data_IF_038351352347
#
_entry.id   IF_038351352347
#
_cell.length_a   1.000
_cell.length_b   1.000
_cell.length_c   1.000
_cell.angle_alpha   90.00
_cell.angle_beta   90.00
_cell.angle_gamma   90.00
#
_symmetry.space_group_name_H-M   'P 1'
#
loop_
_entity.id
_entity.type
_entity.pdbx_description
1 polymer ?
#
# COMPACT_ATOMS: atom_id res chain seq x y z
N UNK A 1 -3.27 32.97 4.23
CA UNK A 1 -2.87 31.66 3.51
C UNK A 1 -4.04 30.97 3.60
N UNK A 2 -4.77 30.47 2.07
CA UNK A 2 -5.87 29.32 2.13
C UNK A 2 -4.82 27.71 2.34
N UNK A 3 -5.00 27.07 3.56
CA UNK A 3 -4.94 25.19 2.58
C UNK A 3 -6.17 25.16 2.07
N UNK A 4 -6.66 25.39 1.06
CA UNK A 4 -7.91 25.23 0.40
C UNK A 4 -7.29 23.57 -0.29
N UNK A 5 -7.84 22.35 0.15
CA UNK A 5 -7.65 20.93 -0.44
C UNK A 5 -6.78 20.22 0.52
N UNK A 6 -7.03 19.45 1.78
CA UNK A 6 -5.96 18.19 2.06
C UNK A 6 -4.48 18.09 2.68
N UNK A 7 -4.80 19.51 3.74
CA UNK A 7 -3.84 19.52 4.78
C UNK A 7 -3.88 18.47 5.72
N UNK A 8 -4.20 16.91 5.54
CA UNK A 8 -4.23 15.81 6.60
C UNK A 8 -3.20 15.93 7.19
N UNK A 9 -2.56 16.65 8.43
CA UNK A 9 -1.98 16.25 10.00
C UNK A 9 -1.42 15.16 10.09
N UNK A 10 -0.26 14.59 10.58
CA UNK A 10 0.24 13.40 10.67
C UNK A 10 0.65 12.29 9.69
N UNK A 11 0.17 10.92 9.87
CA UNK A 11 0.69 9.82 8.56
C UNK A 11 -0.45 9.58 8.38
N UNK A 12 -1.60 9.90 7.91
CA UNK A 12 -2.72 10.06 7.05
C UNK A 12 -1.66 10.83 5.98
N UNK A 13 -1.30 12.04 6.14
CA UNK A 13 -0.37 12.19 4.71
C UNK A 13 0.08 11.49 3.56
N UNK A 14 0.22 10.33 4.30
CA UNK A 14 1.06 9.53 3.68
C UNK A 14 0.08 8.59 2.83
N UNK A 15 -0.95 8.49 2.91
CA UNK A 15 -2.15 8.16 2.03
C UNK A 15 -3.18 8.71 2.04
N UNK A 16 -3.62 10.16 1.15
CA UNK A 16 -4.79 10.48 0.98
C UNK A 16 -5.95 10.32 0.56
N UNK A 17 -6.91 10.07 1.28
CA UNK A 17 -8.00 9.24 0.95
C UNK A 17 -9.39 10.18 0.46
N UNK A 18 -9.09 11.29 -0.20
CA UNK A 18 -9.65 12.36 -0.99
C UNK A 18 -10.54 11.31 -2.08
N UNK A 19 -11.75 11.49 -2.18
CA UNK A 19 -12.55 10.81 -3.12
C UNK A 19 -12.44 11.64 -4.59
N UNK A 20 -12.04 12.51 -4.85
CA UNK A 20 -11.51 13.36 -6.42
C UNK A 20 -10.02 12.49 -6.82
N UNK A 21 -8.59 12.24 -5.98
CA UNK A 21 -7.64 11.53 -6.37
C UNK A 21 -7.69 11.01 -6.77
N UNK A 22 -6.32 10.77 -7.94
CA UNK A 22 -6.46 10.26 -9.49
C UNK A 22 -5.11 9.85 -9.34
N UNK A 23 -4.49 8.73 -9.47
CA UNK A 23 -2.81 7.91 -9.17
C UNK A 23 -3.14 7.58 -11.12
N UNK A 24 -1.73 8.05 -11.81
CA UNK A 24 -1.66 7.43 -12.74
C UNK A 24 -0.15 6.76 -12.51
N UNK A 25 -0.41 5.47 -13.14
CA UNK A 25 0.98 4.73 -12.79
C UNK A 25 1.63 4.11 -13.77
N UNK A 26 2.81 3.81 -14.21
CA UNK A 26 3.25 2.86 -15.41
C UNK A 26 3.60 1.66 -14.43
N UNK A 27 2.55 0.13 -14.86
CA UNK A 27 2.17 -0.76 -14.27
C UNK A 27 3.11 -1.99 -15.10
N UNK A 28 4.54 -2.31 -14.53
CA UNK A 28 4.86 -3.96 -14.82
C UNK A 28 4.35 -5.01 -14.46
N UNK A 29 3.64 -6.38 -15.23
CA UNK A 29 3.53 -7.39 -14.46
C UNK A 29 3.24 -8.62 -15.48
N UNK A 30 4.57 -9.22 -15.09
CA UNK A 30 5.29 -9.93 -15.85
C UNK A 30 5.98 -9.61 -17.37
N UNK A 31 5.84 -10.11 -18.36
CA UNK A 31 5.60 -9.30 -19.77
C UNK A 31 4.80 -8.48 -20.17
N UNK A 32 3.82 -8.40 -19.19
CA UNK A 32 2.76 -6.67 -19.29
C UNK A 32 3.35 -5.54 -18.98
N UNK A 33 3.52 -4.42 -19.79
CA UNK A 33 3.85 -3.32 -19.55
C UNK A 33 2.70 -2.15 -20.05
N UNK A 34 2.24 -1.41 -19.06
CA UNK A 34 0.84 -0.70 -19.52
C UNK A 34 0.70 0.28 -18.56
N UNK A 35 -0.06 1.90 -19.09
CA UNK A 35 -0.29 2.88 -17.68
C UNK A 35 -1.28 2.03 -17.45
N UNK A 36 -1.68 2.59 -15.99
CA UNK A 36 -3.10 2.19 -15.32
C UNK A 36 -3.62 3.58 -14.39
N UNK A 37 -4.84 3.43 -14.24
CA UNK A 37 -5.31 4.71 -13.81
C UNK A 37 -5.80 4.05 -12.71
N UNK A 38 -5.53 4.14 -11.44
CA UNK A 38 -6.02 3.94 -10.29
C UNK A 38 -6.74 5.36 -9.45
N UNK A 39 -8.19 5.22 -8.95
CA UNK A 39 -8.99 6.43 -8.46
C UNK A 39 -9.52 5.61 -7.29
N UNK A 40 -9.73 6.03 -6.20
CA UNK A 40 -11.08 6.03 -5.51
C UNK A 40 -12.57 6.24 -6.17
N UNK A 41 -12.98 4.87 -5.99
CA UNK A 41 -13.90 4.59 -6.60
C UNK A 41 -14.97 5.08 -5.78
N UNK A 42 -15.40 4.49 -4.35
CA UNK A 42 -15.98 4.85 -3.14
C UNK A 42 -15.74 4.94 -2.07
N UNK A 43 -16.46 5.54 -0.48
CA UNK A 43 -16.10 4.89 0.16
C UNK A 43 -17.13 3.75 0.64
N UNK A 44 -15.87 2.89 1.62
CA UNK A 44 -16.76 1.53 2.12
C UNK A 44 -16.38 1.45 3.58
N UNK A 45 -17.30 0.19 4.01
CA UNK A 45 -17.03 0.10 5.26
C UNK A 45 -15.73 -1.04 5.29
N UNK A 46 -14.83 -1.26 5.78
CA UNK A 46 -13.69 -1.89 6.06
C UNK A 46 -13.34 -2.27 7.75
N UNK A 47 -13.35 -3.19 8.49
CA UNK A 47 -12.93 -3.24 9.91
C UNK A 47 -13.51 -2.31 10.99
N UNK A 48 -14.71 -2.34 10.40
CA UNK A 48 -15.92 -1.52 11.27
C UNK A 48 -15.98 0.57 11.52
N UNK A 49 -14.43 0.47 10.38
CA UNK A 49 -14.22 2.04 10.36
C UNK A 49 -14.65 2.32 8.86
N UNK A 50 -14.85 3.87 8.44
CA UNK A 50 -15.05 4.39 6.80
C UNK A 50 -13.81 4.10 6.46
N UNK A 51 -13.36 3.26 5.39
CA UNK A 51 -12.57 2.80 4.53
C UNK A 51 -12.70 3.17 3.21
N UNK A 52 -11.94 3.07 1.84
CA UNK A 52 -11.93 3.19 1.15
C UNK A 52 -11.75 2.22 -0.33
N UNK A 53 -12.53 2.11 -1.40
CA UNK A 53 -12.13 1.31 -2.29
C UNK A 53 -11.51 1.82 -3.65
N UNK A 54 -10.17 1.99 -3.66
CA UNK A 54 -9.41 1.84 -5.17
C UNK A 54 -9.83 1.13 -6.10
N UNK A 55 -9.95 1.54 -7.61
CA UNK A 55 -10.46 0.76 -8.34
C UNK A 55 -8.79 1.18 -9.60
N UNK A 56 -8.22 0.19 -9.95
CA UNK A 56 -7.34 0.33 -10.97
C UNK A 56 -7.81 -1.35 -12.17
N UNK A 57 -7.93 -0.79 -13.20
CA UNK A 57 -8.20 -1.67 -14.30
C UNK A 57 -9.42 -2.86 -14.01
N UNK A 58 -9.43 -4.31 -13.71
CA UNK A 58 -10.30 -5.40 -13.34
C UNK A 58 -10.21 -5.26 -11.83
N UNK A 59 -9.01 -4.46 -11.28
CA UNK A 59 -9.35 -4.91 -9.95
C UNK A 59 -8.89 -4.23 -9.20
N UNK A 60 -9.56 -4.46 -7.56
CA UNK A 60 -10.04 -3.64 -6.66
C UNK A 60 -8.99 -3.55 -5.54
N UNK A 61 -8.85 -2.49 -4.75
CA UNK A 61 -8.32 -2.26 -3.44
C UNK A 61 -8.75 -1.57 -2.44
N UNK A 62 -8.94 -2.20 -0.89
CA UNK A 62 -9.43 -1.62 0.14
C UNK A 62 -8.68 -1.44 0.84
N UNK A 63 -8.33 -0.24 1.73
CA UNK A 63 -7.88 0.30 2.64
C UNK A 63 -8.99 0.51 3.92
N UNK A 64 -8.47 0.83 4.91
CA UNK A 64 -9.20 1.78 5.99
C UNK A 64 -7.99 2.53 7.01
N UNK A 65 -8.12 3.64 7.19
CA UNK A 65 -7.37 4.28 8.29
C UNK A 65 -7.89 3.77 9.77
N UNK A 66 -7.01 3.33 10.72
CA UNK A 66 -7.73 2.93 12.54
C UNK A 66 -6.89 3.10 12.75
N UNK A 67 -6.37 3.43 14.12
CA UNK A 67 -6.15 3.52 14.91
C UNK A 67 -4.55 4.72 14.57
N UNK A 68 -4.37 5.29 13.55
CA UNK A 68 -3.51 6.30 12.72
C UNK A 68 -2.44 4.72 11.87
N UNK A 69 -3.00 3.77 11.65
CA UNK A 69 -2.16 2.66 10.79
C UNK A 69 -3.10 2.51 9.95
N UNK A 70 -2.82 2.71 8.22
CA UNK A 70 -3.34 1.99 7.43
C UNK A 70 -3.62 0.44 7.05
N UNK A 71 -4.77 0.10 7.32
CA UNK A 71 -4.82 -1.13 6.95
C UNK A 71 -5.10 -2.14 6.03
N UNK A 72 -4.68 -2.89 5.09
CA UNK A 72 -5.25 -3.49 3.90
C UNK A 72 -6.33 -4.56 3.72
N UNK A 73 -7.47 -4.52 3.53
CA UNK A 73 -7.99 -5.80 3.39
C UNK A 73 -8.49 -6.86 2.42
N UNK A 74 -8.46 -6.00 0.94
CA UNK A 74 -8.38 -6.51 -0.15
C UNK A 74 -7.05 -6.13 -1.28
N UNK A 75 -6.55 -7.13 -1.88
CA UNK A 75 -5.65 -6.48 -2.68
C UNK A 75 -5.51 -7.55 -4.15
N UNK A 76 -4.89 -6.88 -5.33
CA UNK A 76 -4.88 -7.58 -6.51
C UNK A 76 -4.72 -8.84 -6.12
N UNK A 77 -5.80 -9.82 -6.24
CA UNK A 77 -5.59 -11.20 -6.30
C UNK A 77 -5.33 -11.79 -5.05
N UNK A 78 -5.92 -10.96 -3.53
CA UNK A 78 -6.51 -11.86 -2.60
C UNK A 78 -7.26 -10.62 -1.77
N UNK A 79 -7.35 -11.44 0.27
CA UNK A 79 -8.00 -10.79 0.84
C UNK A 79 -7.72 -11.08 2.05
N UNK A 80 -7.41 -10.46 3.18
CA UNK A 80 -6.55 -10.69 4.48
C UNK A 80 -7.84 -10.67 5.50
N UNK A 81 -8.15 -11.26 6.36
CA UNK A 81 -9.03 -11.07 7.73
C UNK A 81 -8.42 -11.94 8.75
N UNK A 82 -7.80 -10.98 9.86
CA UNK A 82 -9.34 -9.74 9.83
C UNK A 82 -7.72 -8.78 8.98
N UNK A 83 -7.87 -7.48 8.22
CA UNK A 83 -6.97 -7.02 7.61
C UNK A 83 -5.81 -6.32 8.01
N UNK A 84 -4.96 -6.14 7.65
CA UNK A 84 -3.21 -5.90 7.79
C UNK A 84 -2.87 -4.72 7.83
N UNK A 85 -1.98 -4.09 8.60
CA UNK A 85 -1.80 -3.14 8.61
C UNK A 85 -0.19 -3.28 7.62
N UNK A 86 -0.19 -2.07 6.35
CA UNK A 86 0.28 -1.75 5.30
C UNK A 86 1.33 -0.40 6.07
N UNK A 87 0.95 0.00 7.09
CA UNK A 87 1.42 2.03 7.04
C UNK A 87 1.38 1.70 8.40
N UNK A 88 1.89 1.53 9.28
CA UNK A 88 2.31 2.21 10.86
C UNK A 88 2.23 3.47 11.14
N UNK A 89 1.32 3.66 12.36
CA UNK A 89 1.58 5.17 12.64
C UNK A 89 3.08 5.65 13.51
N UNK A 90 3.76 4.63 14.00
CA UNK A 90 4.81 4.23 14.34
C UNK A 90 5.86 4.80 13.38
N UNK A 91 6.47 5.81 13.09
CA UNK A 91 7.81 6.77 12.17
C UNK A 91 9.23 6.11 12.92
N UNK A 92 9.82 5.72 11.96
CA UNK A 92 11.27 5.41 12.46
C UNK A 92 11.93 6.84 13.04
N UNK A 93 12.68 6.67 13.67
CA UNK A 93 13.32 7.95 14.02
C UNK A 93 14.37 8.91 13.45
N UNK A 94 14.90 7.68 12.63
CA UNK A 94 16.40 7.73 11.52
C UNK A 94 16.52 6.96 10.45
N UNK A 95 17.25 7.16 9.55
CA UNK A 95 17.29 6.15 8.44
C UNK A 95 18.06 4.82 8.50
N UNK A 96 18.11 4.97 9.94
CA UNK A 96 19.21 3.40 10.03
C UNK A 96 18.17 2.82 11.24
N UNK A 97 16.99 3.12 11.94
CA UNK A 97 16.15 2.54 12.85
C UNK A 97 14.59 1.97 11.77
N UNK A 98 14.67 0.87 12.24
CA UNK A 98 13.54 0.11 11.27
C UNK A 98 12.24 -0.12 12.12
N UNK A 99 11.26 0.11 11.80
CA UNK A 99 9.56 -0.47 13.11
C UNK A 99 9.32 -1.58 12.34
N UNK A 100 9.08 -2.43 13.24
CA UNK A 100 8.63 -4.02 12.77
C UNK A 100 7.48 -4.38 13.84
N UNK A 101 6.07 -4.68 13.17
CA UNK A 101 5.16 -5.52 13.87
C UNK A 101 4.48 -6.76 12.88
N UNK A 102 4.37 -7.78 13.53
CA UNK A 102 3.97 -9.40 12.83
C UNK A 102 2.57 -9.28 13.78
N UNK A 103 1.36 -9.74 12.41
CA UNK A 103 0.13 -10.45 12.85
C UNK A 103 -0.37 -11.32 12.33
N UNK A 104 -0.76 -11.59 12.90
CA UNK A 104 -1.87 -13.56 12.00
C UNK A 104 -3.00 -12.80 11.74
N UNK A 105 -3.32 -13.64 10.55
CA UNK A 105 -4.59 -13.63 9.85
C UNK A 105 -4.64 -14.73 9.12
N UNK A 106 -5.90 -14.59 7.76
CA UNK A 106 -6.54 -15.65 7.12
C UNK A 106 -6.46 -14.72 5.64
N UNK A 107 -5.52 -15.60 5.14
CA UNK A 107 -5.05 -15.03 3.85
C UNK A 107 -6.10 -15.69 2.40
N UNK A 108 -6.60 -15.44 1.80
CA UNK A 108 -6.69 -16.12 0.64
C UNK A 108 -6.40 -15.44 -0.54
N UNK A 109 -5.59 -16.13 -1.50
CA UNK A 109 -4.44 -15.36 -2.34
C UNK A 109 -5.18 -16.09 -3.73
N UNK A 110 -5.07 -15.91 -4.92
CA UNK A 110 -5.32 -16.82 -6.60
C UNK A 110 -6.61 -17.62 -6.41
N UNK A 111 -7.37 -17.36 -5.50
CA UNK A 111 -8.15 -17.70 -5.36
C UNK A 111 -8.65 -19.01 -4.18
N UNK A 112 -7.70 -19.36 -4.04
CA UNK A 112 -7.37 -20.45 -3.16
C UNK A 112 -8.12 -20.07 -2.17
N UNK A 113 -8.40 -21.34 -1.15
CA UNK A 113 -9.13 -21.23 0.18
C UNK A 113 -8.56 -20.40 1.30
N UNK A 114 -9.07 -19.43 2.00
CA UNK A 114 -8.78 -19.01 2.79
C UNK A 114 -7.78 -19.69 3.90
N UNK A 115 -6.41 -19.53 4.54
CA UNK A 115 -5.44 -20.11 5.07
C UNK A 115 -4.88 -19.43 6.09
N UNK A 116 -4.53 -20.15 7.18
CA UNK A 116 -3.68 -19.29 8.46
C UNK A 116 -2.59 -18.75 7.56
N UNK A 117 -2.25 -17.61 8.08
CA UNK A 117 -1.34 -16.37 7.58
C UNK A 117 -0.20 -15.94 8.50
N UNK A 118 0.58 -15.55 8.30
CA UNK A 118 1.50 -14.51 9.37
C UNK A 118 2.02 -13.34 8.28
N UNK A 119 1.74 -12.54 8.46
CA UNK A 119 2.21 -11.03 7.71
C UNK A 119 2.90 -10.20 8.86
N UNK A 120 4.32 -10.13 8.29
CA UNK A 120 5.41 -9.22 8.58
C UNK A 120 5.64 -7.61 8.25
N UNK A 121 5.10 -6.70 8.84
CA UNK A 121 5.16 -5.45 8.54
C UNK A 121 6.87 -4.63 8.91
N UNK A 122 7.70 -4.51 8.08
CA UNK A 122 8.48 -3.77 8.42
C UNK A 122 8.53 -2.31 7.82
N UNK A 123 9.20 -1.16 8.62
CA UNK A 123 8.87 0.23 8.18
C UNK A 123 10.44 0.73 8.08
N UNK A 124 10.93 1.53 7.32
CA UNK A 124 12.20 2.74 7.53
C UNK A 124 12.25 3.61 6.41
N UNK A 125 12.70 4.96 6.67
CA UNK A 125 12.80 6.18 5.80
C UNK A 125 13.69 5.38 4.80
N UNK A 126 13.57 5.38 3.79
CA UNK A 126 14.36 5.29 2.06
C UNK A 126 14.39 6.46 0.93
N UNK A 127 15.55 6.82 0.62
CA UNK A 127 15.59 8.06 -0.31
C UNK A 127 16.00 6.98 -1.78
N UNK A 128 14.49 7.86 -2.53
CA UNK A 128 14.31 7.27 -3.68
C UNK A 128 14.22 8.17 -4.78
N UNK A 129 14.46 7.77 -6.11
CA UNK A 129 14.72 8.82 -7.30
C UNK A 129 13.11 8.80 -7.52
N UNK A 130 12.63 9.94 -7.60
CA UNK A 130 11.32 10.91 -8.00
C UNK A 130 11.47 12.07 -8.81
N UNK A 131 10.95 12.04 -9.96
CA UNK A 131 11.14 13.28 -10.99
C UNK A 131 12.50 14.05 -10.82
N UNK A 132 13.40 13.03 -10.94
CA UNK A 132 15.11 13.35 -11.10
C UNK A 132 15.69 13.78 -9.73
N UNK A 133 15.02 13.98 -8.94
CA UNK A 133 15.48 14.08 -7.33
C UNK A 133 15.49 13.00 -6.51
N UNK A 134 16.08 13.39 -5.63
CA UNK A 134 15.98 12.05 -4.62
C UNK A 134 15.10 12.98 -3.57
N UNK A 135 14.26 11.83 -3.19
CA UNK A 135 12.82 12.01 -2.26
C UNK A 135 12.98 11.20 -1.10
N UNK A 136 12.80 11.88 0.44
CA UNK A 136 12.76 10.47 1.43
C UNK A 136 11.07 10.64 1.58
N UNK A 137 11.08 8.81 1.78
CA UNK A 137 9.68 8.66 1.35
C UNK A 137 9.95 7.26 2.81
N UNK A 138 8.36 7.19 2.92
CA UNK A 138 8.64 5.84 4.24
C UNK A 138 8.36 4.38 3.18
N UNK A 139 9.00 3.27 3.34
CA UNK A 139 9.69 2.47 2.44
C UNK A 139 8.68 1.65 3.82
N UNK A 140 7.75 0.63 3.11
CA UNK A 140 6.92 -0.53 4.07
C UNK A 140 6.66 -1.55 3.26
N UNK A 141 7.57 -2.25 4.29
CA UNK A 141 7.85 -3.94 3.37
C UNK A 141 6.78 -4.67 4.17
N UNK A 142 5.93 -5.40 3.33
CA UNK A 142 5.18 -6.09 3.94
C UNK A 142 5.04 -7.67 3.69
N UNK A 143 5.26 -8.61 4.14
CA UNK A 143 6.10 -10.18 4.24
C UNK A 143 4.54 -11.04 4.76
N UNK A 144 3.86 -11.87 3.82
CA UNK A 144 2.55 -12.71 3.85
C UNK A 144 3.37 -13.90 3.63
N UNK A 145 3.41 -14.48 4.79
CA UNK A 145 3.64 -15.52 4.77
C UNK A 145 2.77 -16.56 4.35
N UNK A 146 1.72 -18.19 4.31
CA UNK A 146 1.09 -18.70 3.79
C UNK A 146 1.80 -20.20 3.56
N UNK A 147 1.14 -21.24 3.93
CA UNK A 147 1.48 -22.35 3.90
C UNK A 147 2.44 -22.71 2.64
N UNK A 148 1.68 -22.21 1.39
CA UNK A 148 1.85 -22.73 -0.26
C UNK A 148 3.10 -21.47 -0.91
N UNK A 149 3.07 -20.21 -0.03
CA UNK A 149 3.97 -19.17 -0.80
C UNK A 149 3.95 -18.06 0.31
N UNK A 150 5.35 -17.49 -0.09
CA UNK A 150 5.72 -15.85 0.59
C UNK A 150 5.10 -14.74 -0.20
N UNK A 151 4.16 -13.75 0.03
CA UNK A 151 4.65 -12.33 -1.05
C UNK A 151 4.89 -11.40 -0.28
N UNK A 152 5.77 -10.99 -1.03
CA UNK A 152 6.16 -9.39 -0.19
C UNK A 152 5.83 -8.27 -1.07
N UNK A 153 5.57 -7.71 -0.51
CA UNK A 153 4.91 -5.97 -0.67
C UNK A 153 5.72 -4.82 -0.28
N UNK A 154 6.70 -4.50 -1.02
CA UNK A 154 7.55 -3.04 -1.07
C UNK A 154 6.72 -2.15 -1.65
N UNK A 155 6.33 -0.95 -0.60
CA UNK A 155 6.24 -0.08 -0.91
C UNK A 155 6.54 1.03 -0.53
N UNK A 156 6.44 2.22 -1.27
CA UNK A 156 7.57 3.70 -0.91
C UNK A 156 6.27 4.83 -1.24
N UNK A 157 6.18 5.74 0.29
CA UNK A 157 5.07 6.15 0.69
C UNK A 157 5.91 7.57 0.69
N UNK A 158 5.26 8.60 -0.03
CA UNK A 158 5.75 10.03 0.04
C UNK A 158 4.80 11.07 0.24
N UNK A 159 5.05 11.47 1.28
CA UNK A 159 4.18 12.70 2.09
C UNK A 159 2.85 13.28 1.18
N UNK A 160 1.83 13.89 1.29
CA UNK A 160 1.33 14.51 0.49
C UNK A 160 0.97 14.16 -0.96
N UNK A 161 1.54 12.63 -1.50
CA UNK A 161 1.57 12.39 -2.72
C UNK A 161 0.35 10.75 -2.90
N UNK A 162 0.67 10.17 -1.85
CA UNK A 162 0.80 8.44 -1.41
C UNK A 162 1.73 7.35 -2.04
N UNK A 163 1.67 6.71 -2.55
CA UNK A 163 2.11 5.45 -2.96
C UNK A 163 3.20 6.06 -4.22
N UNK A 164 4.40 6.46 -4.53
CA UNK A 164 5.12 6.67 -5.40
C UNK A 164 5.51 5.55 -6.27
N UNK A 165 6.05 4.10 -5.46
CA UNK A 165 6.45 3.34 -6.26
C UNK A 165 5.94 1.72 -5.33
N UNK A 166 5.72 0.77 -5.73
CA UNK A 166 5.48 -0.40 -5.02
C UNK A 166 6.13 -1.85 -6.08
N UNK A 167 6.44 -2.98 -5.18
CA UNK A 167 6.95 -4.04 -5.91
C UNK A 167 6.02 -4.86 -4.77
N UNK A 168 5.45 -6.12 -5.44
CA UNK A 168 5.23 -7.67 -5.08
C UNK A 168 6.49 -8.43 -5.87
N UNK A 169 6.30 -9.33 -4.71
CA UNK A 169 7.23 -10.89 -4.82
C UNK A 169 6.66 -11.60 -4.82
N UNK A 170 6.63 -12.63 -5.49
CA UNK A 170 5.80 -14.57 -4.75
C UNK A 170 7.33 -15.10 -4.76
N UNK A 171 7.54 -15.51 -3.56
CA UNK A 171 8.56 -16.45 -3.27
C UNK A 171 10.07 -15.70 -4.16
N UNK A 172 10.15 -14.40 -3.76
CA UNK A 172 11.53 -13.51 -4.02
C UNK A 172 11.61 -13.19 -5.36
N UNK A 173 10.55 -13.58 -6.25
CA UNK A 173 10.40 -13.76 -8.26
C UNK A 173 9.64 -12.27 -7.96
N UNK A 174 10.05 -11.09 -9.06
CA UNK A 174 9.34 -9.69 -8.97
C UNK A 174 7.74 -10.45 -9.97
N UNK A 175 6.80 -10.18 -9.31
CA UNK A 175 5.48 -10.71 -9.72
C UNK A 175 5.11 -9.09 -10.86
N UNK A 176 4.91 -8.14 -10.32
CA UNK A 176 4.35 -6.87 -10.67
C UNK A 176 4.95 -5.56 -9.53
N UNK A 177 4.80 -4.43 -10.18
CA UNK A 177 5.81 -3.22 -9.88
C UNK A 177 4.81 -2.48 -10.21
N UNK A 178 4.58 -1.20 -9.70
CA UNK A 178 4.20 0.21 -9.78
C UNK A 178 4.78 0.97 -9.89
N UNK A 179 4.76 2.30 -10.64
CA UNK A 179 5.76 3.34 -10.83
C UNK A 179 4.81 4.60 -10.51
N UNK A 180 4.91 5.54 -9.95
CA UNK A 180 3.83 7.05 -10.40
C UNK A 180 4.64 7.49 -10.96
N UNK A 181 3.45 7.93 -12.38
CA UNK A 181 3.61 8.80 -12.99
C UNK A 181 3.35 10.42 -12.69
N UNK A 182 2.21 10.88 -12.58
CA UNK A 182 1.08 11.79 -11.78
C UNK A 182 0.03 11.31 -11.04
N UNK A 183 -0.61 12.53 -10.47
CA UNK A 183 -1.80 12.82 -9.53
C UNK A 183 -1.77 13.45 -9.98
N UNK A 184 -3.65 13.85 -9.81
CA UNK A 184 -4.59 14.42 -10.67
C UNK A 184 -5.53 14.54 -9.30
#
# INVERSE_FOLDING_TARGET
MACLVGCQPGIEAYFPTSTRQTWTYHVRDGFLEQVSTVRVKRGISVYGSKGIELQGGQNSTRFVWKDKNLYLERFAGGRLNPPAAILLNEMPKSKKEAVTRSYNCWAEVGGAVAEHASLNITQRYADIPYRGKYVRTVESTVVLDTPQKQIELVTNFLRGVGIIRQQQRTNGNLDAALDLIETS
#
